data_IF_350090516723
#
_entry.id   IF_350090516723
#
_cell.length_a   1.000
_cell.length_b   1.000
_cell.length_c   1.000
_cell.angle_alpha   90.00
_cell.angle_beta   90.00
_cell.angle_gamma   90.00
#
_symmetry.space_group_name_H-M   'P 1'
#
loop_
_entity.id
_entity.type
_entity.pdbx_description
1 polymer ?
#
# COMPACT_ATOMS: atom_id res chain seq x y z
N UNK A 1 19.53 -28.17 -0.13
CA UNK A 1 18.07 -27.88 -0.25
C UNK A 1 17.98 -26.35 -0.97
N UNK A 2 17.77 -25.93 -1.98
CA UNK A 2 17.27 -24.92 -2.97
C UNK A 2 16.17 -24.26 -2.36
N UNK A 3 15.81 -23.14 -2.57
CA UNK A 3 14.32 -22.20 -2.33
C UNK A 3 13.39 -22.26 -2.69
N UNK A 4 13.37 -23.72 -4.06
CA UNK A 4 12.19 -24.03 -4.44
C UNK A 4 11.50 -24.71 -4.05
N UNK A 5 10.03 -24.59 -3.76
CA UNK A 5 9.17 -25.64 -3.81
C UNK A 5 8.85 -27.21 -4.71
N UNK A 6 8.57 -27.92 -4.18
CA UNK A 6 8.10 -28.91 -5.00
C UNK A 6 6.90 -28.76 -5.16
N UNK A 7 6.56 -29.10 -6.29
CA UNK A 7 5.04 -29.02 -7.37
C UNK A 7 4.13 -29.47 -6.34
N UNK A 8 4.16 -30.34 -4.98
CA UNK A 8 3.05 -30.80 -4.29
C UNK A 8 3.14 -30.33 -3.15
N UNK A 9 3.84 -29.41 -2.82
CA UNK A 9 4.38 -28.56 -1.53
C UNK A 9 2.71 -27.04 -1.12
N UNK A 10 3.11 -26.32 -3.14
CA UNK A 10 2.50 -25.37 -3.42
C UNK A 10 1.24 -25.42 -3.49
N UNK A 11 0.45 -24.39 -3.07
CA UNK A 11 -0.86 -24.38 -3.38
C UNK A 11 -1.34 -23.62 -5.00
N UNK A 12 -1.77 -24.83 -5.52
CA UNK A 12 -1.81 -24.87 -7.07
C UNK A 12 -2.71 -23.63 -7.58
N UNK A 13 -3.02 -22.48 -7.86
CA UNK A 13 -4.09 -22.10 -8.80
C UNK A 13 -4.02 -21.91 -10.11
N UNK A 14 -3.06 -22.96 -11.03
CA UNK A 14 -3.66 -22.97 -12.50
C UNK A 14 -2.36 -24.52 -12.61
N UNK A 15 -2.27 -24.23 -13.97
CA UNK A 15 -1.47 -25.24 -14.50
C UNK A 15 -0.08 -25.13 -14.18
N UNK A 16 0.60 -23.73 -13.91
CA UNK A 16 2.11 -22.97 -14.48
C UNK A 16 2.07 -22.51 -13.38
N UNK A 17 0.80 -22.46 -12.74
CA UNK A 17 1.52 -21.23 -11.13
C UNK A 17 0.65 -21.48 -9.87
N UNK A 18 1.18 -21.65 -8.52
CA UNK A 18 1.07 -21.34 -7.59
C UNK A 18 1.02 -20.76 -6.41
N UNK A 19 0.50 -20.35 -5.30
CA UNK A 19 1.05 -19.89 -4.45
C UNK A 19 1.98 -20.38 -2.94
N UNK A 20 3.55 -19.74 -2.78
CA UNK A 20 3.67 -20.24 -1.36
C UNK A 20 2.82 -21.11 -0.06
N UNK A 21 2.79 -21.91 -0.01
CA UNK A 21 1.90 -23.10 1.07
C UNK A 21 1.64 -22.18 2.12
N UNK A 22 2.19 -21.46 2.70
CA UNK A 22 2.21 -20.56 3.82
C UNK A 22 0.88 -19.46 3.65
N UNK A 23 -0.02 -19.49 2.63
CA UNK A 23 -0.43 -18.40 1.89
C UNK A 23 -2.07 -18.71 1.86
N UNK A 24 -2.08 -20.12 2.67
CA UNK A 24 -3.93 -20.73 2.81
C UNK A 24 -5.07 -20.17 2.91
N UNK A 25 -4.76 -18.66 3.67
CA UNK A 25 -5.92 -17.74 3.40
C UNK A 25 -5.98 -17.29 2.14
N UNK A 26 -5.09 -16.66 1.56
CA UNK A 26 -5.05 -15.97 0.58
C UNK A 26 -5.81 -16.99 -0.77
N UNK A 27 -5.50 -18.07 -0.50
CA UNK A 27 -6.31 -19.52 -1.28
C UNK A 27 -7.76 -19.01 -1.66
N UNK A 28 -8.15 -18.81 -0.53
CA UNK A 28 -9.60 -18.32 -0.33
C UNK A 28 -10.33 -17.23 -0.99
N UNK A 29 -9.48 -16.71 -1.17
CA UNK A 29 -10.19 -14.63 -1.69
C UNK A 29 -9.62 -14.95 -3.45
N UNK A 30 -8.44 -15.93 -3.83
CA UNK A 30 -8.21 -16.05 -5.00
C UNK A 30 -9.38 -16.71 -5.83
N UNK A 31 -9.54 -17.93 -4.90
CA UNK A 31 -10.91 -18.71 -5.00
C UNK A 31 -12.65 -18.16 -5.45
N UNK A 32 -12.70 -17.16 -4.66
CA UNK A 32 -13.57 -16.75 -4.43
C UNK A 32 -13.68 -15.19 -5.45
N UNK A 33 -12.66 -15.23 -6.70
CA UNK A 33 -12.38 -14.25 -7.44
C UNK A 33 -12.26 -12.99 -7.10
N UNK A 34 -11.81 -12.71 -5.56
CA UNK A 34 -11.67 -11.42 -5.57
C UNK A 34 -10.32 -10.62 -5.37
N UNK A 35 -9.68 -11.13 -6.31
CA UNK A 35 -7.81 -10.61 -6.24
C UNK A 35 -7.71 -10.56 -7.71
N UNK A 36 -6.93 -9.81 -8.26
CA UNK A 36 -6.17 -9.82 -9.77
C UNK A 36 -4.67 -9.84 -9.09
N UNK A 37 -4.20 -10.84 -9.76
CA UNK A 37 -2.29 -10.62 -9.65
C UNK A 37 -1.79 -10.34 -10.92
N UNK A 38 -1.02 -9.08 -11.33
CA UNK A 38 -0.58 -8.74 -12.20
C UNK A 38 1.12 -9.37 -11.90
N UNK A 39 1.93 -9.92 -13.30
CA UNK A 39 2.70 -10.29 -12.78
C UNK A 39 3.85 -9.34 -13.81
N UNK A 40 5.03 -9.35 -13.87
CA UNK A 40 5.93 -8.98 -14.37
C UNK A 40 5.86 -7.31 -14.42
N UNK A 41 5.27 -6.73 -13.24
CA UNK A 41 5.55 -5.32 -13.01
C UNK A 41 6.71 -4.53 -12.49
N UNK A 42 6.84 -3.55 -13.19
CA UNK A 42 8.81 -3.00 -13.14
C UNK A 42 8.50 -1.64 -13.63
N UNK A 43 9.68 -1.41 -14.22
CA UNK A 43 9.80 0.25 -14.67
C UNK A 43 10.96 0.02 -15.34
N UNK A 44 11.16 0.96 -16.43
CA UNK A 44 12.59 1.43 -16.91
C UNK A 44 13.47 1.74 -16.41
N UNK A 45 14.69 1.17 -16.67
CA UNK A 45 16.13 1.22 -15.98
C UNK A 45 15.60 1.23 -14.79
N UNK A 46 15.40 -0.18 -13.87
CA UNK A 46 15.43 -0.14 -12.63
C UNK A 46 16.80 -0.39 -11.55
N UNK A 47 16.29 0.62 -10.34
CA UNK A 47 17.04 0.48 -9.34
C UNK A 47 17.37 -0.78 -8.64
N UNK A 48 18.33 -0.73 -7.99
CA UNK A 48 18.16 -2.09 -6.93
C UNK A 48 18.77 -1.74 -5.42
N UNK A 49 18.61 -0.37 -5.02
CA UNK A 49 18.25 0.38 -4.09
C UNK A 49 17.18 0.08 -3.47
N UNK A 50 16.76 -0.16 -1.88
CA UNK A 50 15.81 -0.29 -1.47
C UNK A 50 15.33 1.55 -1.19
N UNK A 51 15.75 2.64 -1.13
CA UNK A 51 15.64 3.35 -0.86
C UNK A 51 15.26 4.37 -2.17
N UNK A 52 15.68 4.12 -3.27
CA UNK A 52 15.76 4.92 -4.68
C UNK A 52 14.71 4.26 -5.29
N UNK A 53 14.40 2.94 -5.57
CA UNK A 53 13.47 2.52 -5.95
C UNK A 53 11.98 2.37 -4.96
N UNK A 54 12.19 2.28 -3.76
CA UNK A 54 10.85 2.76 -2.87
C UNK A 54 10.68 4.30 -3.47
N UNK A 55 11.30 5.55 -3.57
CA UNK A 55 11.23 6.82 -3.81
C UNK A 55 10.43 6.84 -5.40
N UNK A 56 11.30 5.81 -5.98
CA UNK A 56 10.38 5.81 -7.59
C UNK A 56 8.95 5.29 -7.30
N UNK A 57 8.57 4.51 -6.63
CA UNK A 57 7.20 3.69 -6.91
C UNK A 57 6.54 4.85 -5.69
N UNK A 58 6.87 5.68 -4.96
CA UNK A 58 5.88 6.49 -4.00
C UNK A 58 5.99 7.95 -4.55
N UNK A 59 6.57 8.23 -5.54
CA UNK A 59 6.47 9.04 -6.18
C UNK A 59 6.21 8.79 -7.74
N UNK A 60 6.10 8.30 -8.22
CA UNK A 60 5.66 7.83 -9.74
C UNK A 60 6.36 8.09 -10.60
N UNK A 61 7.88 8.59 -10.42
CA UNK A 61 8.54 8.86 -11.43
C UNK A 61 9.60 8.32 -12.04
N UNK A 62 10.56 8.53 -13.51
CA UNK A 62 11.11 7.93 -13.86
C UNK A 62 12.67 7.44 -13.31
N UNK A 63 13.35 6.96 -13.41
CA UNK A 63 14.36 6.68 -12.27
C UNK A 63 15.56 7.15 -12.81
N UNK A 64 15.17 8.26 -13.55
CA UNK A 64 16.06 9.54 -13.86
C UNK A 64 15.75 10.92 -13.07
N UNK A 65 14.88 10.50 -12.36
CA UNK A 65 13.97 11.75 -11.87
C UNK A 65 13.73 11.61 -10.15
N UNK A 66 13.83 12.98 -9.42
CA UNK A 66 14.02 12.81 -8.09
C UNK A 66 12.84 13.93 -7.84
N UNK A 67 11.63 13.62 -6.89
CA UNK A 67 10.46 14.18 -6.75
C UNK A 67 10.43 14.29 -5.13
N UNK A 68 9.80 15.46 -4.61
CA UNK A 68 9.86 15.62 -3.21
C UNK A 68 8.51 15.34 -2.71
N UNK A 69 7.51 15.10 -3.60
CA UNK A 69 5.75 15.16 -3.37
C UNK A 69 5.53 13.35 -4.07
N UNK A 70 4.76 12.67 -3.15
CA UNK A 70 4.51 11.05 -3.84
C UNK A 70 2.99 11.88 -4.63
N UNK A 71 2.79 10.46 -5.44
CA UNK A 71 1.90 10.38 -6.52
C UNK A 71 0.40 10.58 -5.82
N UNK A 72 0.06 10.11 -4.67
CA UNK A 72 -1.00 10.27 -3.55
C UNK A 72 -1.26 11.48 -3.27
N UNK A 73 0.04 11.56 -2.81
CA UNK A 73 0.18 13.22 -2.49
C UNK A 73 -0.47 14.41 -3.22
N UNK A 74 0.14 14.43 -4.23
CA UNK A 74 0.00 15.31 -5.67
C UNK A 74 -1.86 14.88 -5.95
N UNK A 75 -2.31 13.54 -6.00
CA UNK A 75 -3.59 13.46 -6.33
C UNK A 75 -4.20 14.42 -4.72
N UNK A 76 -3.67 14.80 -3.61
CA UNK A 76 -4.32 15.46 -2.43
C UNK A 76 -3.96 16.73 -2.64
N UNK A 77 -3.11 17.05 -3.24
CA UNK A 77 -3.47 18.65 -3.15
C UNK A 77 -3.30 19.27 -4.92
N UNK A 78 -4.60 18.10 -5.78
CA UNK A 78 -5.41 18.22 -7.50
C UNK A 78 -7.33 18.56 -6.66
N UNK A 79 -7.42 17.63 -5.72
CA UNK A 79 -8.63 17.12 -5.41
C UNK A 79 -9.11 17.40 -4.20
N UNK A 80 -8.27 17.12 -3.06
CA UNK A 80 -8.25 17.76 -1.69
C UNK A 80 -8.36 19.14 -0.63
N UNK A 81 -7.30 19.92 -1.50
CA UNK A 81 -6.90 21.41 -1.21
C UNK A 81 -8.09 21.92 -0.41
N UNK A 82 -9.39 21.64 -0.31
CA UNK A 82 -10.45 22.82 0.18
C UNK A 82 -10.97 22.20 1.21
N UNK A 83 -10.68 21.03 2.12
CA UNK A 83 -10.88 20.08 2.70
C UNK A 83 -10.63 19.91 4.07
N UNK A 84 -9.29 20.95 4.44
CA UNK A 84 -8.51 21.06 5.90
C UNK A 84 -8.32 19.54 6.38
N UNK A 85 -8.76 18.42 5.59
CA UNK A 85 -9.12 17.64 6.34
C UNK A 85 -7.38 16.49 5.98
N UNK A 86 -6.36 16.37 6.73
CA UNK A 86 -5.43 15.58 7.06
C UNK A 86 -5.93 14.05 7.07
N UNK A 87 -7.19 13.44 7.49
CA UNK A 87 -7.57 12.38 7.21
C UNK A 87 -7.88 11.70 6.42
N UNK A 88 -7.69 12.63 5.05
CA UNK A 88 -8.50 12.04 4.08
C UNK A 88 -7.57 10.70 3.32
N UNK A 89 -6.35 11.09 3.57
CA UNK A 89 -5.32 10.00 3.62
C UNK A 89 -4.40 9.59 5.26
N UNK A 90 -4.72 8.50 5.30
CA UNK A 90 -3.65 7.74 6.54
C UNK A 90 -2.74 7.40 5.90
N UNK A 91 -1.60 7.04 7.27
CA UNK A 91 -0.81 6.25 7.21
C UNK A 91 -1.05 5.72 8.58
N UNK A 92 -0.90 4.29 8.21
CA UNK A 92 -0.81 3.37 10.05
C UNK A 92 0.63 2.87 10.24
N UNK A 93 1.15 4.10 10.48
CA UNK A 93 3.02 4.26 10.78
C UNK A 93 3.11 5.44 12.04
N UNK A 94 4.42 5.38 12.34
CA UNK A 94 4.99 6.67 12.89
C UNK A 94 5.04 7.80 12.07
N UNK A 95 5.96 7.62 10.66
CA UNK A 95 6.49 8.47 9.83
C UNK A 95 5.42 8.27 8.77
N UNK A 96 5.16 9.46 8.13
CA UNK A 96 4.38 9.66 6.47
C UNK A 96 5.36 9.13 5.38
N UNK A 97 5.19 8.63 4.80
CA UNK A 97 6.29 7.98 3.77
C UNK A 97 5.53 9.00 2.82
N UNK A 98 6.57 8.78 1.65
CA UNK A 98 7.11 9.96 0.82
C UNK A 98 5.41 9.95 -0.46
N UNK A 99 5.29 8.61 -1.08
CA UNK A 99 3.45 8.30 -1.08
C UNK A 99 2.46 9.41 -0.92
N UNK A 100 2.34 10.00 0.59
CA UNK A 100 1.11 10.73 1.12
C UNK A 100 1.46 12.12 1.33
N UNK A 101 2.56 12.32 0.28
CA UNK A 101 3.31 14.18 0.61
C UNK A 101 3.26 14.89 -0.43
N UNK A 102 1.98 15.79 -0.71
CA UNK A 102 1.56 16.88 -1.53
C UNK A 102 2.82 17.94 -1.38
N UNK A 103 2.78 18.95 -1.95
CA UNK A 103 3.00 20.57 -1.84
C UNK A 103 2.46 20.84 -0.98
N UNK A 104 0.84 20.76 -0.74
CA UNK A 104 -0.04 21.53 -0.04
C UNK A 104 -0.77 21.05 1.14
N UNK A 105 -1.21 19.55 0.48
CA UNK A 105 -2.12 18.81 1.32
C UNK A 105 -1.07 17.21 1.77
N UNK A 106 -1.45 17.01 2.63
CA UNK A 106 -0.62 15.88 3.41
C UNK A 106 -1.37 14.59 4.08
N UNK A 107 -0.97 13.39 3.95
CA UNK A 107 -1.42 12.18 4.69
C UNK A 107 -1.19 12.49 6.53
N UNK A 108 -1.84 11.68 7.10
CA UNK A 108 -2.13 11.79 8.54
C UNK A 108 -1.19 10.50 8.80
N UNK A 109 -0.11 10.62 9.63
CA UNK A 109 0.72 9.09 9.69
C UNK A 109 0.01 9.35 11.57
N UNK A 110 -0.15 7.84 11.57
CA UNK A 110 -0.58 7.52 13.15
C UNK A 110 -0.26 6.18 13.58
N UNK A 111 -0.07 5.71 14.60
CA UNK A 111 0.08 4.22 14.96
C UNK A 111 -1.40 3.70 15.98
N UNK A 112 -1.97 4.55 16.05
CA UNK A 112 -3.05 4.36 16.53
C UNK A 112 -3.98 5.62 16.99
N UNK A 113 -5.37 5.18 16.59
CA UNK A 113 -6.31 6.82 16.99
C UNK A 113 -6.30 6.74 18.32
N UNK A 114 -6.35 6.34 19.22
CA UNK A 114 -6.29 6.76 20.90
C UNK A 114 -4.77 7.58 21.61
N UNK A 115 -3.78 7.16 20.51
CA UNK A 115 -2.46 7.51 20.91
C UNK A 115 -2.35 8.70 20.47
N UNK A 116 -3.07 8.93 19.18
CA UNK A 116 -2.75 10.14 18.70
C UNK A 116 -3.35 11.27 19.21
N UNK A 117 -4.93 10.66 19.45
CA UNK A 117 -6.08 11.95 20.43
C UNK A 117 -5.41 12.20 21.61
N UNK A 118 -4.73 11.62 22.40
CA UNK A 118 -4.23 11.39 23.63
C UNK A 118 -3.26 12.71 23.48
N UNK A 119 -1.96 12.03 22.45
CA UNK A 119 -0.95 13.24 22.58
C UNK A 119 -1.57 14.63 22.27
N UNK A 120 -2.22 14.60 21.34
CA UNK A 120 -2.79 16.17 21.11
C UNK A 120 -3.38 16.80 22.49
N UNK A 121 -3.82 16.14 23.01
CA UNK A 121 -4.53 16.45 24.43
C UNK A 121 -3.59 17.42 25.43
N UNK A 122 -1.84 17.33 25.24
CA UNK A 122 -1.28 18.04 25.90
C UNK A 122 -1.41 19.66 25.96
N UNK A 123 -1.45 20.10 27.09
CA UNK A 123 -1.74 21.18 27.64
C UNK A 123 -0.85 22.12 26.93
N UNK A 124 0.68 21.58 26.89
CA UNK A 124 1.52 22.81 25.57
C UNK A 124 0.81 23.03 24.30
N UNK A 125 0.76 21.55 23.73
CA UNK A 125 0.51 21.72 22.33
C UNK A 125 -1.23 21.90 22.09
N UNK A 126 -2.07 21.90 23.05
CA UNK A 126 -3.32 22.83 22.93
C UNK A 126 -3.11 24.42 22.75
N UNK A 127 -2.51 24.43 24.00
CA UNK A 127 -2.17 26.73 24.02
C UNK A 127 -1.26 26.74 22.43
N UNK A 128 -0.61 25.86 21.89
CA UNK A 128 0.23 26.13 21.16
C UNK A 128 -0.81 26.42 19.34
N UNK A 129 -1.73 25.15 19.45
CA UNK A 129 -2.87 25.23 18.14
C UNK A 129 -4.14 26.42 18.81
N UNK A 130 -4.25 26.88 19.97
CA UNK A 130 -5.18 28.06 19.43
C UNK A 130 -4.79 29.35 19.96
N UNK A 131 -2.93 29.82 19.46
CA UNK A 131 -2.41 30.88 19.52
C UNK A 131 -3.10 31.69 18.19
N UNK A 132 -3.84 32.64 17.72
CA UNK A 132 -3.48 33.64 16.74
C UNK A 132 -2.68 33.94 16.34
N UNK A 133 -2.19 33.50 14.89
CA UNK A 133 -1.20 33.71 13.89
C UNK A 133 -1.71 34.51 12.55
N UNK A 134 -1.47 35.60 12.39
CA UNK A 134 -1.24 36.37 11.39
C UNK A 134 -1.09 35.18 9.84
N UNK A 135 -1.71 35.40 8.90
CA UNK A 135 -1.51 34.21 7.79
C UNK A 135 0.03 34.58 6.79
N UNK A 136 0.98 34.69 7.50
CA UNK A 136 2.17 34.57 7.54
C UNK A 136 2.93 33.43 6.38
N UNK A 137 3.71 32.97 5.20
CA UNK A 137 4.33 32.41 4.79
C UNK A 137 5.25 32.01 5.19
N UNK A 138 5.53 32.42 6.23
CA UNK A 138 6.78 31.75 7.07
C UNK A 138 6.58 29.74 7.73
N UNK A 139 7.84 29.78 7.72
CA UNK A 139 7.81 27.99 8.12
C UNK A 139 7.10 27.85 9.39
N UNK A 140 6.93 29.04 10.15
CA UNK A 140 5.97 28.44 11.73
C UNK A 140 4.57 28.67 11.28
N UNK A 141 4.38 29.40 10.58
CA UNK A 141 2.74 29.45 10.05
C UNK A 141 2.38 27.87 9.52
N UNK A 142 3.29 27.46 9.19
CA UNK A 142 3.12 26.07 8.14
C UNK A 142 3.11 25.18 9.38
N UNK A 143 3.77 25.27 10.33
CA UNK A 143 4.06 24.19 11.37
C UNK A 143 2.60 24.25 12.39
N UNK A 144 2.12 25.52 12.71
CA UNK A 144 0.75 25.78 13.24
C UNK A 144 -0.55 25.37 12.22
N UNK A 145 -0.51 25.19 10.86
CA UNK A 145 -1.26 25.16 10.27
C UNK A 145 -1.46 23.45 10.52
N UNK A 146 -0.17 22.92 10.10
CA UNK A 146 -0.19 21.25 9.98
C UNK A 146 -0.71 21.00 11.48
N UNK A 147 -0.25 21.31 12.76
CA UNK A 147 -0.49 20.77 14.21
C UNK A 147 -1.91 21.05 14.41
N UNK A 148 -2.56 21.80 14.01
CA UNK A 148 -4.25 22.18 13.56
C UNK A 148 -4.49 21.68 12.81
N UNK A 149 -4.72 21.47 11.69
CA UNK A 149 -4.86 20.25 10.83
C UNK A 149 -5.13 18.49 11.28
N UNK A 150 -3.70 18.59 12.02
CA UNK A 150 -3.42 17.15 12.63
C UNK A 150 -4.37 16.95 14.03
N UNK A 151 -4.70 17.97 14.86
CA UNK A 151 -5.58 18.03 16.07
C UNK A 151 -6.71 17.32 15.76
N UNK A 152 -7.66 18.30 14.79
CA UNK A 152 -8.72 18.47 14.13
C UNK A 152 -9.17 16.58 13.42
N UNK A 153 -8.32 16.57 12.97
CA UNK A 153 -8.41 14.94 11.91
C UNK A 153 -8.26 13.93 13.17
N UNK A 154 -6.94 14.01 14.22
CA UNK A 154 -7.18 13.11 15.29
C UNK A 154 -8.19 12.96 15.97
N UNK A 155 -9.00 14.53 16.27
CA UNK A 155 -10.03 14.32 16.98
C UNK A 155 -11.10 13.54 16.31
N UNK A 156 -11.44 13.69 14.83
CA UNK A 156 -12.29 13.45 14.13
C UNK A 156 -12.08 11.78 14.09
N UNK A 157 -11.01 11.14 14.02
CA UNK A 157 -10.58 9.91 13.25
C UNK A 157 -10.80 9.11 14.94
N UNK A 158 -10.42 9.64 16.09
CA UNK A 158 -10.76 8.85 17.43
C UNK A 158 -12.33 8.88 17.69
N UNK A 159 -13.46 9.85 17.16
CA UNK A 159 -14.67 9.42 17.19
C UNK A 159 -15.21 8.44 16.40
N UNK A 160 -14.85 8.43 15.18
CA UNK A 160 -15.12 7.14 13.98
C UNK A 160 -14.50 5.93 14.75
N UNK A 161 -13.60 5.85 15.19
CA UNK A 161 -12.58 4.42 15.70
C UNK A 161 -13.50 3.95 16.86
N UNK A 162 -14.48 4.50 17.35
CA UNK A 162 -15.32 4.45 18.10
C UNK A 162 -16.61 3.42 18.13
N UNK A 163 -17.36 3.95 17.09
CA UNK A 163 -18.58 3.78 16.42
C UNK A 163 -18.68 2.24 16.15
N UNK A 164 -17.66 2.08 15.44
CA UNK A 164 -17.68 0.46 15.04
C UNK A 164 -16.09 -1.05 15.51
N UNK A 165 -16.74 -1.64 16.41
CA UNK A 165 -15.54 -2.62 16.60
C UNK A 165 -15.22 -3.74 16.00
N UNK A 166 -14.69 -4.53 15.15
CA UNK A 166 -14.56 -5.91 14.29
C UNK A 166 -14.54 -6.66 15.61
N UNK A 167 -15.29 -7.95 14.92
CA UNK A 167 -15.37 -8.73 15.91
C UNK A 167 -15.24 -10.23 15.12
N UNK A 168 -14.09 -9.69 13.98
CA UNK A 168 -13.13 -10.72 13.11
C UNK A 168 -12.10 -11.03 13.70
N UNK A 169 -11.25 -12.25 13.56
CA UNK A 169 -10.17 -12.61 14.40
C UNK A 169 -8.86 -12.41 13.63
N UNK A 170 -8.69 -11.47 13.94
CA UNK A 170 -7.53 -10.48 13.06
C UNK A 170 -5.83 -11.74 13.30
N UNK A 171 -5.20 -11.53 13.15
CA UNK A 171 -3.64 -12.15 13.27
C UNK A 171 -2.82 -11.35 14.22
N UNK A 172 -2.67 -11.53 15.84
CA UNK A 172 -1.93 -10.95 16.97
C UNK A 172 -0.50 -10.71 16.27
N UNK A 173 -0.25 -9.61 15.12
CA UNK A 173 1.02 -9.29 14.77
C UNK A 173 0.85 -7.44 14.40
N UNK A 174 1.70 -7.04 13.71
CA UNK A 174 1.39 -5.74 13.98
C UNK A 174 0.59 -5.33 12.49
N UNK A 175 0.99 -6.18 11.41
CA UNK A 175 -0.33 -5.88 10.29
C UNK A 175 -1.60 -5.91 10.55
N UNK A 176 -2.15 -7.17 11.04
CA UNK A 176 -2.90 -7.41 11.49
C UNK A 176 -3.87 -6.44 11.97
N UNK A 177 -3.00 -6.24 13.12
CA UNK A 177 -3.47 -4.97 13.93
C UNK A 177 -4.04 -3.47 13.02
N UNK A 178 -3.00 -3.45 12.31
CA UNK A 178 -3.01 -2.17 11.81
C UNK A 178 -4.30 -2.23 10.62
N UNK A 179 -4.59 -3.40 10.23
CA UNK A 179 -5.75 -3.89 9.19
C UNK A 179 -6.77 -3.72 9.56
N UNK A 180 -7.06 -4.33 11.23
CA UNK A 180 -8.03 -3.95 11.71
C UNK A 180 -8.66 -2.29 12.40
N UNK A 181 -7.81 -2.34 12.62
CA UNK A 181 -8.13 -0.45 12.77
C UNK A 181 -8.51 0.45 11.37
N UNK A 182 -7.68 -0.14 10.46
CA UNK A 182 -8.16 0.47 9.55
C UNK A 182 -9.65 -0.14 8.37
N UNK A 183 -10.13 -1.35 9.23
CA UNK A 183 -11.46 -2.17 8.75
C UNK A 183 -12.92 -1.54 9.74
N UNK A 184 -12.29 -0.94 10.85
CA UNK A 184 -12.99 -0.56 12.05
C UNK A 184 -13.31 0.82 11.58
N UNK A 185 -12.30 1.99 10.97
CA UNK A 185 -12.52 3.00 10.50
C UNK A 185 -13.56 3.29 9.43
N UNK A 186 -13.17 2.31 8.23
CA UNK A 186 -13.89 2.37 6.80
C UNK A 186 -15.45 1.73 7.38
N UNK A 187 -15.83 0.53 8.66
CA UNK A 187 -16.56 0.18 8.55
C UNK A 187 -17.66 1.42 9.46
N UNK A 188 -16.97 2.12 10.45
CA UNK A 188 -17.62 3.40 10.97
C UNK A 188 -17.97 4.39 9.43
N UNK A 189 -18.11 4.38 8.83
CA UNK A 189 -17.76 5.31 7.75
C UNK A 189 -16.97 6.65 8.04
N UNK A 190 -15.25 6.39 8.14
CA UNK A 190 -14.95 7.41 8.40
C UNK A 190 -14.52 7.97 6.59
N UNK A 191 -14.55 9.09 6.51
CA UNK A 191 -14.71 9.43 5.41
C UNK A 191 -13.12 9.65 4.72
N UNK A 192 -12.37 8.96 5.09
CA UNK A 192 -10.74 8.52 4.94
C UNK A 192 -11.04 7.88 3.84
N UNK A 193 -10.29 8.31 2.30
CA UNK A 193 -10.15 7.47 1.24
C UNK A 193 -9.09 6.72 0.61
N UNK A 194 -7.94 7.04 1.56
CA UNK A 194 -7.00 6.36 1.68
C UNK A 194 -6.04 6.17 2.31
N UNK A 195 -6.14 4.78 2.88
CA UNK A 195 -4.99 4.31 3.73
C UNK A 195 -3.82 3.06 3.42
N UNK A 196 -2.95 3.93 3.83
CA UNK A 196 -1.31 3.26 3.71
C UNK A 196 -0.87 2.45 5.02
N UNK A 197 -0.46 1.56 4.84
CA UNK A 197 0.27 0.45 5.79
C UNK A 197 1.67 -0.37 4.76
N UNK A 198 2.84 -0.74 5.53
CA UNK A 198 4.26 -1.26 5.07
C UNK A 198 3.84 -2.46 6.54
N UNK A 199 4.94 -3.34 5.57
CA UNK A 199 4.85 -4.99 6.06
C UNK A 199 6.42 -4.57 6.01
N UNK A 200 7.45 -4.78 7.02
CA UNK A 200 9.00 -4.90 6.77
C UNK A 200 9.26 -6.41 6.78
N UNK A 201 10.68 -7.14 6.15
CA UNK A 201 11.52 -8.37 6.32
C UNK A 201 11.43 -8.94 4.95
N UNK A 202 11.07 -8.55 4.08
CA UNK A 202 11.51 -9.26 2.78
C UNK A 202 12.66 -9.29 2.55
N UNK A 203 13.64 -8.36 2.93
CA UNK A 203 15.12 -8.36 2.40
C UNK A 203 15.16 -9.60 2.94
N UNK A 204 15.42 -10.50 2.34
CA UNK A 204 16.09 -11.84 2.25
C UNK A 204 17.24 -12.48 1.52
N UNK A 205 18.30 -11.69 2.19
CA UNK A 205 19.57 -12.13 1.21
C UNK A 205 19.97 -13.64 1.73
N UNK A 206 19.26 -13.52 3.11
CA UNK A 206 19.94 -15.02 3.70
C UNK A 206 18.64 -15.55 4.31
N UNK A 207 18.63 -16.77 4.31
CA UNK A 207 17.34 -18.24 5.26
C UNK A 207 15.99 -17.60 4.53
N UNK A 208 16.25 -17.45 3.27
CA UNK A 208 14.63 -16.73 2.69
C UNK A 208 13.75 -17.21 2.83
N UNK A 209 14.02 -18.90 3.06
CA UNK A 209 12.51 -20.02 2.90
C UNK A 209 11.63 -19.82 3.60
N UNK A 210 11.96 -19.83 5.20
CA UNK A 210 11.27 -19.68 6.08
C UNK A 210 10.91 -18.30 6.84
N UNK A 211 11.82 -17.17 6.53
CA UNK A 211 11.53 -15.95 6.81
C UNK A 211 10.21 -15.37 5.95
N UNK A 212 10.42 -15.75 4.55
CA UNK A 212 9.48 -15.58 3.57
C UNK A 212 8.51 -16.02 3.73
N UNK A 213 8.20 -17.18 3.70
CA UNK A 213 7.15 -18.14 3.92
C UNK A 213 6.30 -17.42 5.64
N UNK A 214 6.75 -17.15 6.19
CA UNK A 214 6.31 -16.64 7.70
C UNK A 214 5.55 -15.40 6.93
N UNK A 215 5.92 -14.26 6.39
CA UNK A 215 5.89 -13.04 6.12
C UNK A 215 4.58 -13.15 4.81
N UNK A 216 4.89 -14.25 4.08
CA UNK A 216 3.43 -14.42 3.50
C UNK A 216 2.27 -14.89 3.66
N UNK A 217 2.55 -15.73 5.53
CA UNK A 217 1.37 -16.46 5.78
C UNK A 217 1.07 -14.77 6.57
N UNK A 218 1.54 -14.69 7.07
CA UNK A 218 1.17 -12.93 8.07
C UNK A 218 0.25 -12.30 7.45
N UNK A 219 0.88 -11.99 5.24
CA UNK A 219 0.08 -11.00 4.67
C UNK A 219 -1.42 -12.00 4.64
N UNK A 220 -1.61 -12.80 4.10
CA UNK A 220 -2.11 -13.80 3.46
C UNK A 220 -3.60 -13.98 4.85
N UNK A 221 -3.55 -14.70 6.17
CA UNK A 221 -4.20 -14.47 7.18
C UNK A 221 -4.90 -13.28 7.27
N UNK A 222 -3.95 -11.63 7.40
CA UNK A 222 -4.68 -10.44 7.59
C UNK A 222 -5.12 -9.64 6.13
N UNK A 223 -5.21 -10.44 5.20
CA UNK A 223 -5.83 -9.60 4.14
C UNK A 223 -7.07 -10.46 4.48
N UNK A 224 -7.10 -12.07 4.57
CA UNK A 224 -8.14 -12.49 4.56
C UNK A 224 -9.44 -12.07 5.47
N UNK A 225 -8.91 -11.71 6.87
CA UNK A 225 -9.70 -10.98 8.32
C UNK A 225 -10.05 -9.74 7.66
N UNK A 226 -9.29 -9.05 6.76
CA UNK A 226 -9.52 -7.58 6.39
C UNK A 226 -10.99 -8.14 5.55
N UNK A 227 -10.79 -8.57 4.66
CA UNK A 227 -12.08 -8.99 3.54
C UNK A 227 -13.27 -9.50 4.16
N UNK A 228 -13.09 -10.56 4.84
CA UNK A 228 -14.27 -10.68 5.87
C UNK A 228 -15.15 -9.81 6.54
N UNK A 229 -14.21 -9.03 7.12
CA UNK A 229 -14.92 -7.64 7.80
C UNK A 229 -15.68 -6.92 7.10
N UNK A 230 -14.75 -6.53 6.10
CA UNK A 230 -15.47 -5.43 4.93
C UNK A 230 -16.89 -5.75 4.32
N UNK A 231 -16.78 -7.39 3.99
CA UNK A 231 -17.98 -7.80 3.67
C UNK A 231 -19.24 -8.00 4.58
N UNK A 232 -18.88 -8.47 5.62
CA UNK A 232 -19.72 -8.21 6.84
C UNK A 232 -20.44 -7.10 6.89
N UNK A 233 -19.69 -6.11 6.85
CA UNK A 233 -20.03 -4.50 6.64
C UNK A 233 -20.52 -4.36 5.73
N UNK A 234 -20.61 -4.51 4.47
CA UNK A 234 -20.79 -4.46 2.99
C UNK A 234 -20.21 -3.22 2.48
N UNK A 235 -18.58 -3.06 2.69
CA UNK A 235 -17.64 -1.97 2.76
C UNK A 235 -16.76 -2.66 1.46
N UNK A 236 -16.89 -4.02 1.43
CA UNK A 236 -15.22 -4.82 0.45
C UNK A 236 -15.60 -4.13 -1.09
N UNK A 237 -16.85 -3.97 -1.60
CA UNK A 237 -17.03 -3.44 -2.81
C UNK A 237 -17.00 -1.58 -2.92
N UNK A 238 -16.59 -1.53 -2.19
CA UNK A 238 -15.93 0.15 -2.18
C UNK A 238 -14.77 0.18 -1.55
N UNK A 239 -14.42 -0.94 -1.41
CA UNK A 239 -12.70 -1.10 -1.25
C UNK A 239 -11.81 -1.53 -2.12
N UNK A 240 -10.82 -1.01 -2.35
CA UNK A 240 -9.53 -1.88 -3.54
C UNK A 240 -8.34 -1.66 -2.62
N UNK A 241 -7.53 -2.76 -2.32
CA UNK A 241 -6.47 -3.00 -1.97
C UNK A 241 -5.40 -3.38 -3.09
N UNK A 242 -4.07 -2.63 -3.04
CA UNK A 242 -3.27 -2.85 -3.49
C UNK A 242 -1.71 -2.94 -3.26
N UNK A 243 -1.28 -4.16 -3.35
CA UNK A 243 -0.46 -4.87 -2.43
C UNK A 243 1.00 -4.68 -3.58
N UNK A 244 1.82 -4.07 -3.58
CA UNK A 244 3.17 -3.74 -3.98
C UNK A 244 4.67 -3.84 -3.55
N UNK A 245 5.51 -4.02 -4.01
CA UNK A 245 7.33 -3.86 -3.75
C UNK A 245 7.73 -3.18 -4.19
N UNK A 246 8.56 -2.81 -4.11
CA UNK A 246 9.38 -1.75 -4.74
C UNK A 246 10.70 -2.40 -6.22
N UNK A 247 10.76 -3.31 -5.99
CA UNK A 247 11.32 -4.43 -6.45
C UNK A 247 11.17 -6.05 -6.51
N UNK A 248 11.26 -7.14 -7.38
CA UNK A 248 11.41 -8.34 -7.51
C UNK A 248 12.85 -9.01 -7.01
N UNK A 249 13.01 -10.33 -6.68
CA UNK A 249 13.85 -10.83 -6.28
C UNK A 249 14.88 -11.78 -7.52
N UNK A 250 15.93 -11.72 -7.84
CA UNK A 250 16.29 -12.57 -8.88
C UNK A 250 16.23 -13.93 -8.86
N UNK A 251 16.31 -14.84 -9.92
CA UNK A 251 15.45 -16.16 -9.94
C UNK A 251 16.37 -17.04 -9.33
N UNK A 252 17.60 -17.10 -9.65
CA UNK A 252 18.64 -17.21 -8.91
C UNK A 252 18.99 -17.33 -7.56
N UNK A 253 19.19 -18.39 -6.75
CA UNK A 253 19.66 -18.54 -5.16
C UNK A 253 21.21 -18.22 -5.20
N UNK A 254 21.26 -17.04 -4.37
CA UNK A 254 22.79 -16.68 -4.00
C UNK A 254 23.05 -18.02 -2.59
N UNK A 255 24.73 -17.72 -2.40
CA UNK A 255 25.27 -18.69 -1.80
C UNK A 255 24.84 -18.77 -0.03
N UNK A 256 24.15 -17.80 0.18
CA UNK A 256 23.00 -17.55 1.61
C UNK A 256 22.19 -18.03 1.62
N UNK A 257 21.81 -18.54 0.75
CA UNK A 257 19.89 -19.68 0.64
C UNK A 257 18.94 -18.19 0.76
N UNK A 258 19.18 -16.98 -0.08
CA UNK A 258 18.48 -16.00 -0.42
C UNK A 258 18.23 -15.75 -2.01
N UNK A 259 18.15 -14.76 -2.13
CA UNK A 259 18.10 -13.98 -3.46
C UNK A 259 18.70 -12.72 -3.28
N UNK A 260 19.48 -12.15 -4.92
CA UNK A 260 19.38 -10.70 -4.32
C UNK A 260 18.34 -9.62 -5.31
N UNK A 261 18.09 -8.59 -5.20
CA UNK A 261 16.98 -7.62 -5.54
C UNK A 261 17.25 -7.88 -7.23
N UNK A 262 15.78 -8.05 -7.67
CA UNK A 262 15.27 -8.04 -9.23
C UNK A 262 15.09 -6.93 -9.47
N UNK A 263 14.38 -6.96 -10.84
CA UNK A 263 13.53 -5.84 -11.48
C UNK A 263 12.32 -5.99 -11.84
N UNK A 264 11.79 -7.58 -11.97
CA UNK A 264 10.07 -7.22 -11.99
C UNK A 264 9.64 -8.20 -10.52
N UNK A 265 8.57 -7.52 -10.54
CA UNK A 265 7.39 -8.23 -9.47
C UNK A 265 6.07 -8.73 -9.27
N UNK A 266 5.70 -9.05 -9.24
CA UNK A 266 3.71 -9.02 -8.72
C UNK A 266 3.43 -7.80 -7.99
N UNK A 267 2.42 -7.51 -8.48
CA UNK A 267 1.57 -6.86 -7.73
C UNK A 267 -0.37 -7.26 -7.69
N UNK A 268 -0.44 -7.08 -6.69
CA UNK A 268 -1.88 -7.53 -6.03
C UNK A 268 -3.22 -6.67 -5.78
N UNK A 269 -3.99 -6.99 -6.41
CA UNK A 269 -5.35 -6.17 -6.21
C UNK A 269 -6.31 -7.34 -5.37
N UNK A 270 -7.00 -6.72 -4.52
CA UNK A 270 -7.95 -6.72 -3.79
C UNK A 270 -9.12 -6.21 -3.70
N UNK A 271 -10.38 -6.58 -4.44
CA UNK A 271 -11.93 -5.70 -3.91
C UNK A 271 -12.74 -6.36 -4.74
N UNK A 272 -14.11 -6.10 -3.75
CA UNK A 272 -15.19 -6.66 -4.86
C UNK A 272 -15.70 -6.63 -6.09
N UNK A 273 -15.07 -5.12 -6.29
CA UNK A 273 -15.22 -4.62 -7.66
C UNK A 273 -14.19 -4.94 -9.26
N UNK A 274 -13.62 -5.75 -8.63
CA UNK A 274 -12.64 -6.39 -9.94
C UNK A 274 -12.81 -6.47 -11.11
N UNK A 275 -12.87 -6.35 -12.55
CA UNK A 275 -13.57 -6.50 -13.56
C UNK A 275 -12.47 -7.64 -14.16
N UNK A 276 -11.23 -7.51 -13.47
CA UNK A 276 -10.25 -8.82 -14.18
C UNK A 276 -9.81 -9.70 -12.98
N UNK A 277 -10.21 -10.65 -12.77
CA UNK A 277 -10.21 -11.76 -11.36
C UNK A 277 -9.01 -13.00 -11.94
N UNK A 278 -8.52 -13.18 -10.55
CA UNK A 278 -7.05 -14.50 -11.36
C UNK A 278 -6.11 -13.14 -11.33
N UNK A 279 -5.64 -14.18 -12.53
CA UNK A 279 -4.42 -13.18 -13.23
C UNK A 279 -4.88 -12.69 -14.41
N UNK A 280 -3.53 -11.42 -14.37
CA UNK A 280 -3.89 -10.47 -15.51
C UNK A 280 -3.48 -10.88 -16.42
N UNK A 281 -2.55 -11.02 -16.44
CA UNK A 281 -1.29 -11.45 -18.17
C UNK A 281 -0.91 -13.12 -17.22
N UNK A 282 0.28 -13.37 -18.28
CA UNK A 282 0.71 -14.72 -18.43
C UNK A 282 1.88 -14.82 -17.24
N UNK A 283 2.00 -15.97 -16.84
CA UNK A 283 3.49 -16.55 -15.76
C UNK A 283 4.39 -16.04 -16.91
N UNK A 284 5.35 -15.68 -15.32
CA UNK A 284 7.08 -15.45 -15.81
C UNK A 284 7.42 -16.08 -16.95
N UNK A 285 8.20 -16.01 -17.68
CA UNK A 285 9.18 -16.10 -18.61
C UNK A 285 10.36 -16.68 -17.69
N UNK A 286 10.39 -17.74 -16.94
CA UNK A 286 11.47 -18.24 -16.21
C UNK A 286 12.41 -18.42 -17.44
N UNK A 287 12.83 -18.41 -18.93
CA UNK A 287 13.72 -18.55 -19.71
C UNK A 287 13.95 -17.43 -20.61
N UNK A 288 13.22 -16.49 -20.85
CA UNK A 288 13.76 -15.55 -21.29
C UNK A 288 14.26 -13.87 -19.72
N UNK A 289 15.51 -14.36 -19.17
CA UNK A 289 16.17 -13.78 -18.41
C UNK A 289 17.19 -12.70 -18.89
N UNK A 290 17.13 -11.23 -18.55
CA UNK A 290 17.91 -10.50 -19.20
C UNK A 290 19.03 -10.55 -17.91
N UNK A 291 20.29 -11.22 -17.73
CA UNK A 291 21.20 -10.96 -16.96
C UNK A 291 21.17 -11.91 -15.92
N UNK A 292 20.64 -12.81 -16.31
CA UNK A 292 19.78 -13.47 -14.77
C UNK A 292 18.77 -13.08 -14.15
N UNK A 293 17.98 -12.10 -14.36
CA UNK A 293 16.84 -11.88 -14.27
C UNK A 293 15.41 -11.67 -14.69
N UNK A 294 13.89 -11.29 -14.42
CA UNK A 294 13.45 -11.32 -15.03
C UNK A 294 12.83 -9.68 -15.02
N UNK A 295 12.30 -9.39 -16.68
CA UNK A 295 12.60 -8.18 -17.44
C UNK A 295 10.75 -7.98 -16.84
N UNK A 296 10.15 -6.75 -16.60
CA UNK A 296 8.90 -5.95 -16.56
C UNK A 296 8.64 -6.11 -18.22
N UNK A 297 7.04 -6.41 -17.86
CA UNK A 297 6.67 -6.37 -19.03
C UNK A 297 5.44 -5.35 -19.07
N UNK A 298 4.97 -5.35 -17.74
CA UNK A 298 4.35 -4.19 -17.47
C UNK A 298 4.92 -2.90 -16.47
N UNK A 299 4.50 -1.68 -17.27
CA UNK A 299 5.04 -0.66 -16.13
C UNK A 299 3.86 -0.09 -14.89
N UNK A 300 4.25 -0.21 -13.55
CA UNK A 300 3.83 0.09 -12.37
C UNK A 300 3.11 1.09 -12.63
N UNK A 301 3.08 2.26 -12.98
CA UNK A 301 2.32 3.67 -13.28
C UNK A 301 1.20 3.62 -14.19
N UNK A 302 1.32 2.58 -14.86
CA UNK A 302 -0.14 1.83 -15.29
C UNK A 302 -1.12 1.57 -14.87
N UNK A 303 -0.90 0.90 -13.78
CA UNK A 303 -1.31 0.35 -12.42
C UNK A 303 -1.52 1.76 -11.76
N UNK A 304 -1.37 2.60 -11.45
CA UNK A 304 -1.24 3.96 -10.49
C UNK A 304 -2.79 4.92 -11.98
N UNK A 305 -1.87 4.62 -12.78
CA UNK A 305 -2.98 5.64 -13.75
C UNK A 305 -4.41 5.00 -13.70
N UNK A 306 -4.47 3.93 -13.48
CA UNK A 306 -5.93 3.14 -13.72
C UNK A 306 -6.52 3.55 -12.91
N UNK A 307 -6.03 3.20 -11.55
CA UNK A 307 -6.47 3.39 -10.26
C UNK A 307 -7.23 4.98 -10.11
N UNK A 308 -6.00 6.09 -10.29
CA UNK A 308 -6.61 7.21 -10.39
C UNK A 308 -8.07 7.73 -11.42
N UNK A 309 -7.83 7.24 -12.66
CA UNK A 309 -8.68 7.56 -13.72
C UNK A 309 -10.32 7.09 -13.13
N UNK A 310 -10.11 5.26 -12.96
CA UNK A 310 -10.97 4.49 -12.83
C UNK A 310 -11.83 4.36 -11.57
N UNK A 311 -10.94 4.55 -10.19
CA UNK A 311 -11.50 4.62 -9.14
C UNK A 311 -11.75 5.99 -8.17
N UNK A 312 -10.29 6.78 -8.30
CA UNK A 312 -10.36 7.85 -7.46
C UNK A 312 -10.98 8.94 -8.21
N UNK A 313 -11.49 8.71 -9.52
CA UNK A 313 -12.15 9.78 -10.40
C UNK A 313 -11.38 10.84 -10.46
N UNK A 314 -9.75 10.51 -10.73
CA UNK A 314 -8.87 11.79 -11.21
C UNK A 314 -8.35 11.82 -12.14
N UNK A 315 -7.72 12.51 -12.63
CA UNK A 315 -6.77 12.76 -14.30
C UNK A 315 -5.37 12.30 -14.16
N UNK A 316 -5.44 10.87 -14.09
CA UNK A 316 -3.89 10.86 -13.92
C UNK A 316 -3.11 11.47 -14.47
N UNK A 317 -3.09 11.97 -15.84
CA UNK A 317 -1.92 12.68 -16.58
C UNK A 317 -1.44 13.52 -15.46
N UNK A 318 -2.73 14.58 -15.41
CA UNK A 318 -2.41 15.72 -13.88
C UNK A 318 -1.70 15.33 -13.00
N UNK A 319 -1.65 14.13 -12.55
CA UNK A 319 -1.01 13.36 -11.58
C UNK A 319 0.01 13.21 -11.00
N UNK A 320 0.58 12.29 -12.30
CA UNK A 320 1.59 11.57 -12.54
C UNK A 320 2.79 12.10 -13.38
N UNK A 321 2.15 13.45 -14.23
CA UNK A 321 3.16 14.50 -14.60
C UNK A 321 3.15 13.36 -16.25
N UNK A 322 2.67 12.30 -17.13
CA UNK A 322 2.63 11.64 -18.24
C UNK A 322 2.07 10.71 -18.34
N UNK A 323 1.50 10.45 -19.79
CA UNK A 323 0.39 9.16 -20.16
C UNK A 323 0.87 8.45 -19.73
N UNK A 324 0.58 6.96 -19.36
CA UNK A 324 0.67 6.09 -19.05
C UNK A 324 -0.47 4.90 -19.49
N UNK A 325 -0.42 3.77 -20.08
CA UNK A 325 -1.84 2.97 -20.39
C UNK A 325 -2.52 2.42 -19.29
N UNK A 326 -3.98 2.54 -19.68
CA UNK A 326 -5.57 2.45 -18.40
C UNK A 326 -4.78 0.78 -19.26
N UNK A 327 -5.17 0.13 -17.67
CA UNK A 327 -5.62 -1.45 -18.09
C UNK A 327 -7.25 -1.63 -17.55
N UNK A 328 -7.83 -3.05 -17.62
CA UNK A 328 -8.86 -3.00 -17.57
C UNK A 328 -9.66 -3.83 -16.32
N UNK A 329 -8.74 -3.78 -14.95
CA UNK A 329 -8.47 -4.75 -13.76
C UNK A 329 -9.94 -4.25 -13.47
N UNK A 330 -10.21 -3.05 -13.10
CA UNK A 330 -11.41 -2.09 -12.58
C UNK A 330 -12.06 -1.23 -13.59
#
# INVERSE_FOLDING_TARGET
>A
MGLSYPKSDLITLNDSMGLNPNMKAFESIFKEGECCIINQVGYPNPDRSHFRSMDIWNTASGSDQYMNTGWLGRYLDAYCVNEDKAHVAVEMDDLLSLALKGEKVKGLAMRNPERLFNAIKDPYLNALINVAHDESESAADYMYKTLRETSQSAGYIHNYSKIYKSNESYPEHEMGKKLQVIAELICSGCESQIYYISITGFDTHANQKPSQGRLLGILSDSLKSFTNDLKRNSKFDETLVLCFSEFGRRVDQNASQGTDHGAANNVILVGGNLKKKGFYNDPPKLNNLLRGDLTYELDFRSIYATILNKWLGADADLVIGKKFQQLDFI
#
